data_IF_336620503851
#
_entry.id   IF_336620503851
#
_cell.length_a   1.000
_cell.length_b   1.000
_cell.length_c   1.000
_cell.angle_alpha   90.00
_cell.angle_beta   90.00
_cell.angle_gamma   90.00
#
_symmetry.space_group_name_H-M   'P 1'
#
loop_
_entity.id
_entity.type
_entity.pdbx_description
1 polymer ?
#
# COMPACT_ATOMS: atom_id res chain seq x y z
N UNK A 1 9.07 37.53 -8.59
CA UNK A 1 8.93 35.98 -9.13
C UNK A 1 8.67 34.72 -8.52
N UNK A 2 7.35 34.23 -8.97
CA UNK A 2 5.85 33.54 -9.00
C UNK A 2 6.35 32.38 -8.75
N UNK A 3 7.13 31.65 -8.12
CA UNK A 3 7.15 30.56 -8.31
C UNK A 3 6.47 29.55 -7.78
N UNK A 4 5.54 29.20 -8.78
CA UNK A 4 4.30 28.51 -8.51
C UNK A 4 5.02 27.39 -7.42
N UNK A 5 3.99 27.12 -6.13
CA UNK A 5 4.25 26.18 -5.18
C UNK A 5 4.02 24.63 -5.96
N UNK A 6 3.18 24.53 -7.29
CA UNK A 6 3.05 22.94 -8.00
C UNK A 6 3.49 23.52 -9.14
N UNK A 7 4.26 22.04 -9.87
CA UNK A 7 4.55 22.14 -11.39
C UNK A 7 3.27 22.97 -12.76
N UNK A 8 3.70 23.38 -13.27
CA UNK A 8 2.82 23.47 -14.30
C UNK A 8 1.45 22.46 -14.76
N UNK A 9 0.90 22.28 -13.80
CA UNK A 9 0.10 21.13 -14.03
C UNK A 9 -1.47 21.46 -14.83
N UNK A 10 -2.13 20.41 -15.61
CA UNK A 10 -3.16 20.93 -16.53
C UNK A 10 -4.56 21.35 -14.55
N UNK A 11 -5.21 22.39 -14.88
CA UNK A 11 -6.09 22.10 -13.93
C UNK A 11 -6.96 21.10 -13.26
N UNK A 12 -7.26 20.35 -14.77
CA UNK A 12 -8.09 18.98 -14.44
C UNK A 12 -7.01 18.22 -13.01
N UNK A 13 -5.48 18.18 -13.69
CA UNK A 13 -4.83 17.03 -12.46
C UNK A 13 -4.81 17.50 -11.11
N UNK A 14 -4.82 19.46 -11.02
CA UNK A 14 -5.19 19.92 -9.23
C UNK A 14 -6.11 19.02 -9.39
N UNK A 15 -7.23 19.16 -10.03
CA UNK A 15 -9.12 18.99 -9.28
C UNK A 15 -8.70 17.44 -8.71
N UNK A 16 -8.07 16.74 -9.72
CA UNK A 16 -8.18 15.17 -9.61
C UNK A 16 -6.82 15.26 -8.64
N UNK A 17 -5.71 15.42 -8.00
CA UNK A 17 -5.42 15.88 -6.65
C UNK A 17 -5.70 16.12 -5.63
N UNK A 18 -6.43 16.60 -5.19
CA UNK A 18 -7.64 17.42 -4.12
C UNK A 18 -8.87 16.69 -4.07
N UNK A 19 -9.02 15.77 -5.36
CA UNK A 19 -10.28 14.62 -4.86
C UNK A 19 -9.69 13.17 -3.98
N UNK A 20 -8.35 13.06 -4.85
CA UNK A 20 -7.84 11.85 -4.14
C UNK A 20 -7.00 12.25 -2.97
N UNK A 21 -6.40 13.36 -2.38
CA UNK A 21 -6.15 13.67 -0.94
C UNK A 21 -7.37 13.17 -0.57
N UNK A 22 -8.01 13.98 -0.69
CA UNK A 22 -9.55 14.44 -0.25
C UNK A 22 -10.42 12.68 0.66
N UNK A 23 -9.59 11.49 -0.71
CA UNK A 23 -10.40 10.14 -0.28
C UNK A 23 -9.16 9.90 1.13
N UNK A 24 -8.04 9.75 0.89
CA UNK A 24 -7.38 9.45 1.39
C UNK A 24 -7.77 10.09 3.23
N UNK A 25 -8.26 11.45 3.61
CA UNK A 25 -8.39 12.29 4.39
C UNK A 25 -9.67 11.31 5.28
N UNK A 26 -10.75 10.90 4.44
CA UNK A 26 -12.15 10.02 4.67
C UNK A 26 -11.21 8.93 4.96
N UNK A 27 -10.60 7.86 4.81
CA UNK A 27 -9.90 7.02 5.03
C UNK A 27 -9.27 7.33 6.29
N UNK A 28 -8.59 7.57 6.53
CA UNK A 28 -7.61 7.34 7.36
C UNK A 28 -7.89 8.73 9.03
N UNK A 29 -8.48 9.60 9.25
CA UNK A 29 -9.01 10.42 10.09
C UNK A 29 -9.94 9.52 10.76
N UNK A 30 -11.21 8.54 10.37
CA UNK A 30 -11.41 7.87 11.79
C UNK A 30 -10.72 7.05 12.37
N UNK A 31 -9.78 6.51 11.86
CA UNK A 31 -8.63 5.50 12.81
C UNK A 31 -7.86 6.10 13.72
N UNK A 32 -7.25 7.37 13.58
CA UNK A 32 -6.71 8.64 14.22
C UNK A 32 -7.52 9.26 15.40
N UNK A 33 -9.01 9.27 14.92
CA UNK A 33 -10.06 9.66 15.63
C UNK A 33 -10.30 8.70 16.89
N UNK A 34 -10.39 7.84 16.19
CA UNK A 34 -10.91 6.90 17.19
C UNK A 34 -9.53 6.28 18.60
N UNK A 35 -8.38 7.32 18.30
CA UNK A 35 -7.47 6.43 19.21
C UNK A 35 -7.43 8.12 20.36
N UNK A 36 -8.56 8.61 20.19
CA UNK A 36 -8.65 9.89 20.98
C UNK A 36 -9.02 9.25 22.61
N UNK A 37 -8.91 9.68 23.91
CA UNK A 37 -8.97 9.82 25.09
C UNK A 37 -9.39 10.47 25.77
N UNK A 38 -10.93 10.04 26.92
CA UNK A 38 -11.97 11.15 27.51
C UNK A 38 -10.63 11.92 28.03
N UNK A 39 -10.59 13.10 28.05
CA UNK A 39 -9.70 14.17 29.23
C UNK A 39 -9.58 13.55 30.53
N UNK A 40 -10.93 13.18 31.03
CA UNK A 40 -11.18 13.02 32.22
C UNK A 40 -11.71 11.79 32.54
N UNK A 41 -11.40 10.63 33.22
CA UNK A 41 -11.70 9.83 33.55
C UNK A 41 -12.35 9.22 35.31
N UNK A 42 -13.35 8.95 35.46
CA UNK A 42 -14.09 8.68 36.99
C UNK A 42 -12.72 7.79 37.89
N UNK A 43 -12.72 8.08 38.95
CA UNK A 43 -11.92 7.01 39.62
C UNK A 43 -11.96 5.41 39.63
N UNK A 44 -13.15 5.29 39.21
CA UNK A 44 -13.24 3.42 38.99
C UNK A 44 -13.54 2.91 38.17
N UNK A 45 -13.38 4.19 37.01
CA UNK A 45 -13.77 3.98 35.50
C UNK A 45 -11.97 3.45 34.65
N UNK A 46 -11.54 2.02 34.63
CA UNK A 46 -10.52 1.69 34.15
C UNK A 46 -10.18 2.70 32.96
N UNK A 47 -8.75 3.21 33.10
CA UNK A 47 -7.91 4.02 31.86
C UNK A 47 -7.74 3.15 30.94
N UNK A 48 -8.33 3.19 29.61
CA UNK A 48 -7.69 2.59 28.44
C UNK A 48 -6.17 2.84 27.97
N UNK A 49 -5.98 1.54 27.63
CA UNK A 49 -4.17 1.54 27.23
C UNK A 49 -3.36 3.18 26.11
N UNK A 50 -2.79 3.43 26.79
CA UNK A 50 -2.18 4.62 25.57
C UNK A 50 -1.00 3.61 24.84
N UNK A 51 -0.95 4.15 23.36
CA UNK A 51 -0.85 3.74 22.51
C UNK A 51 0.10 4.87 21.54
N UNK A 52 1.19 5.73 22.20
CA UNK A 52 1.45 6.54 21.47
C UNK A 52 2.47 6.23 20.41
N UNK A 53 3.24 5.29 20.18
CA UNK A 53 4.03 4.54 18.85
C UNK A 53 2.51 4.64 17.87
N UNK A 54 1.68 4.20 18.39
CA UNK A 54 0.49 3.34 17.20
C UNK A 54 0.26 4.74 16.52
N UNK A 55 -0.02 5.90 17.46
CA UNK A 55 -0.50 6.89 17.03
C UNK A 55 0.00 7.76 15.97
N UNK A 56 1.71 7.94 16.23
CA UNK A 56 2.98 8.50 15.47
C UNK A 56 2.78 7.87 13.94
N UNK A 57 3.08 6.18 14.31
CA UNK A 57 3.20 5.37 12.78
C UNK A 57 1.46 5.57 12.17
N UNK A 58 0.58 5.76 12.31
CA UNK A 58 -0.74 6.19 12.09
C UNK A 58 -0.78 7.55 11.11
N UNK A 59 0.46 8.41 11.83
CA UNK A 59 0.17 9.93 11.10
C UNK A 59 1.20 9.84 10.08
N UNK A 60 2.19 9.16 10.46
CA UNK A 60 3.41 9.04 9.50
C UNK A 60 2.68 8.53 8.55
N UNK A 61 2.44 7.58 8.58
CA UNK A 61 1.54 6.45 7.12
C UNK A 61 0.36 7.09 6.43
N UNK A 62 -0.01 8.18 6.99
CA UNK A 62 -1.08 8.67 6.55
C UNK A 62 -0.50 9.58 5.24
N UNK A 63 0.65 10.60 6.12
CA UNK A 63 1.72 11.22 5.72
C UNK A 63 1.97 10.85 4.51
N UNK A 64 2.64 9.95 4.37
CA UNK A 64 3.53 9.40 3.34
C UNK A 64 2.23 9.07 2.28
N UNK A 65 1.12 8.38 2.37
CA UNK A 65 0.38 8.33 1.82
C UNK A 65 -0.11 9.80 1.07
N UNK A 66 -0.44 10.67 1.26
CA UNK A 66 -0.71 11.98 0.98
C UNK A 66 0.24 12.58 0.16
N UNK A 67 1.82 12.24 0.30
CA UNK A 67 3.05 12.83 -0.25
C UNK A 67 3.21 12.23 -1.54
N UNK A 68 3.10 10.77 -1.45
CA UNK A 68 3.23 9.99 -2.54
C UNK A 68 2.18 10.40 -3.45
N UNK A 69 0.92 9.90 -2.97
CA UNK A 69 -0.48 10.55 -3.91
C UNK A 69 -0.26 11.36 -5.31
N UNK A 70 0.08 13.10 -4.26
CA UNK A 70 0.63 13.98 -5.42
C UNK A 70 1.88 13.85 -6.14
N UNK A 71 2.94 13.63 -5.24
CA UNK A 71 4.36 13.80 -5.85
C UNK A 71 4.45 12.39 -7.04
N UNK A 72 3.23 11.28 -6.89
CA UNK A 72 2.91 10.49 -8.14
C UNK A 72 2.59 11.15 -9.74
N UNK A 73 2.09 12.36 -9.40
CA UNK A 73 1.23 13.16 -10.25
C UNK A 73 2.61 14.13 -11.15
N UNK A 74 3.69 14.57 -10.87
CA UNK A 74 5.01 14.96 -10.68
C UNK A 74 5.99 14.25 -11.41
N UNK A 75 5.40 13.33 -11.82
CA UNK A 75 6.89 12.13 -12.58
C UNK A 75 6.72 12.62 -13.59
N UNK A 76 6.27 13.14 -14.60
CA UNK A 76 6.10 13.55 -15.96
C UNK A 76 7.12 14.73 -15.61
N UNK A 77 7.93 15.33 -15.12
CA UNK A 77 8.49 16.68 -14.34
C UNK A 77 9.71 16.33 -14.05
N UNK A 78 10.01 14.79 -13.97
CA UNK A 78 11.36 14.38 -12.96
C UNK A 78 13.21 14.70 -13.59
N UNK A 79 12.46 15.08 -14.87
CA UNK A 79 13.95 15.71 -15.71
C UNK A 79 14.01 17.33 -15.29
N UNK A 80 12.75 17.87 -15.03
CA UNK A 80 12.88 19.70 -14.82
C UNK A 80 14.14 20.00 -13.72
N UNK A 81 15.11 21.29 -13.98
CA UNK A 81 15.53 21.69 -12.99
C UNK A 81 14.91 21.85 -11.26
N UNK A 82 13.54 22.23 -11.45
CA UNK A 82 12.70 22.25 -10.53
C UNK A 82 12.24 21.52 -9.66
N UNK A 83 12.25 20.08 -10.13
CA UNK A 83 11.24 19.35 -9.63
C UNK A 83 12.14 18.91 -8.35
N UNK A 84 13.07 18.87 -7.85
CA UNK A 84 13.44 18.81 -5.90
C UNK A 84 13.01 20.12 -5.37
N UNK A 85 12.43 21.23 -5.72
CA UNK A 85 12.12 22.23 -5.35
C UNK A 85 10.38 22.35 -5.01
N UNK A 86 9.80 21.02 -6.01
CA UNK A 86 8.00 21.16 -5.84
C UNK A 86 8.57 19.78 -4.80
N UNK A 87 8.99 18.94 -5.03
CA UNK A 87 8.97 18.03 -4.01
C UNK A 87 9.25 18.74 -2.40
N UNK A 88 10.06 19.73 -2.45
CA UNK A 88 10.01 20.46 -0.89
C UNK A 88 8.85 20.98 -0.70
N UNK A 89 8.56 21.75 -1.67
CA UNK A 89 7.29 22.59 -1.17
C UNK A 89 6.09 21.30 -0.65
N UNK A 90 5.99 20.30 -1.71
CA UNK A 90 5.04 19.37 -1.06
C UNK A 90 5.63 18.88 0.24
N UNK A 91 6.54 18.61 0.62
CA UNK A 91 6.88 18.50 1.85
C UNK A 91 5.94 18.89 2.93
N UNK A 92 6.35 20.73 2.63
CA UNK A 92 5.92 21.48 3.64
C UNK A 92 4.56 21.45 3.80
N UNK A 93 3.57 21.56 2.45
CA UNK A 93 2.51 21.55 2.42
C UNK A 93 1.73 20.60 3.56
N UNK A 94 2.00 18.71 2.84
CA UNK A 94 1.66 17.63 3.38
C UNK A 94 1.84 18.38 5.12
N UNK A 95 3.30 18.50 5.72
CA UNK A 95 3.50 18.50 7.20
C UNK A 95 2.28 19.63 7.62
N UNK A 96 1.98 20.99 6.87
CA UNK A 96 1.20 21.56 7.35
C UNK A 96 -0.18 21.58 7.34
N UNK A 97 -0.79 20.40 6.27
CA UNK A 97 -2.04 19.67 6.21
C UNK A 97 -2.46 18.73 7.23
N UNK A 98 -1.24 17.78 7.56
CA UNK A 98 -1.16 17.26 8.48
C UNK A 98 -1.19 17.76 9.85
N UNK A 99 -0.98 18.90 10.40
CA UNK A 99 -0.69 19.44 11.89
C UNK A 99 -1.70 20.01 12.05
N UNK A 100 -2.18 21.21 11.28
CA UNK A 100 -3.51 21.49 11.37
C UNK A 100 -4.76 20.81 11.36
N UNK A 101 -4.84 19.77 10.47
CA UNK A 101 -5.93 18.75 10.91
C UNK A 101 -5.81 18.38 12.36
N UNK A 102 -4.84 18.06 12.76
CA UNK A 102 -4.41 17.21 14.08
C UNK A 102 -5.06 18.54 15.25
N UNK A 103 -4.81 19.94 15.09
CA UNK A 103 -4.96 20.68 15.69
C UNK A 103 -6.54 20.78 15.65
N UNK A 104 -7.30 20.43 14.46
CA UNK A 104 -8.40 20.75 14.29
C UNK A 104 -9.27 19.56 14.90
N UNK A 105 -8.75 18.49 14.72
CA UNK A 105 -8.73 17.14 15.81
C UNK A 105 -8.83 17.23 16.95
N UNK A 106 -7.95 17.94 17.85
CA UNK A 106 -8.13 18.43 19.32
C UNK A 106 -9.02 19.51 19.62
N UNK A 107 -8.81 20.38 19.07
CA UNK A 107 -10.01 21.59 18.84
C UNK A 107 -11.67 21.32 18.74
N UNK A 108 -11.93 20.20 18.06
CA UNK A 108 -12.76 19.60 17.95
C UNK A 108 -14.11 18.90 18.90
N UNK A 109 -12.97 18.66 20.14
CA UNK A 109 -14.14 17.81 21.08
C UNK A 109 -12.77 18.36 22.27
N UNK A 110 -13.68 19.16 23.36
CA UNK A 110 -12.88 19.80 24.38
C UNK A 110 -12.82 18.84 25.84
N UNK A 111 -13.69 17.62 25.18
CA UNK A 111 -14.23 16.96 26.36
C UNK A 111 -12.81 15.83 25.91
N UNK A 112 -12.12 15.53 24.61
CA UNK A 112 -11.50 14.07 24.42
C UNK A 112 -10.13 14.83 24.22
N UNK A 113 -8.95 14.44 24.00
CA UNK A 113 -7.59 15.02 23.70
C UNK A 113 -6.91 13.26 23.09
N UNK A 114 -5.93 14.06 22.28
CA UNK A 114 -5.47 12.81 21.20
C UNK A 114 -4.02 13.14 21.42
N UNK A 115 -3.52 13.98 21.70
CA UNK A 115 -1.58 14.36 22.08
C UNK A 115 -1.67 14.17 23.41
N UNK A 116 -2.78 14.99 24.40
CA UNK A 116 -2.19 14.86 25.59
C UNK A 116 -2.42 13.35 26.46
N UNK A 117 -3.44 12.81 25.78
CA UNK A 117 -4.36 11.67 26.31
C UNK A 117 -2.98 10.58 26.11
N UNK A 118 -2.19 10.15 25.02
CA UNK A 118 -1.12 9.68 24.76
C UNK A 118 0.43 10.39 25.14
N UNK A 119 0.32 11.54 25.60
CA UNK A 119 1.74 12.03 26.50
C UNK A 119 2.19 12.44 25.49
N UNK A 120 2.00 13.02 24.33
CA UNK A 120 3.01 13.61 23.45
C UNK A 120 2.47 14.80 23.24
N UNK A 121 4.04 15.50 22.63
CA UNK A 121 3.43 16.79 22.43
C UNK A 121 3.87 16.99 20.98
N UNK A 122 3.27 18.27 20.33
CA UNK A 122 3.14 18.67 18.65
C UNK A 122 4.80 18.43 18.09
N UNK A 123 6.00 18.56 18.46
CA UNK A 123 7.26 18.38 18.77
C UNK A 123 7.62 16.69 18.62
N UNK A 124 6.88 16.14 19.56
CA UNK A 124 6.83 14.33 18.79
C UNK A 124 6.57 13.48 17.92
N UNK A 125 5.46 14.59 17.35
CA UNK A 125 4.97 14.22 16.25
C UNK A 125 5.49 15.20 14.78
N UNK A 126 5.63 16.36 14.62
CA UNK A 126 6.31 16.60 14.15
C UNK A 126 7.58 16.35 13.51
N UNK A 127 8.50 16.78 14.58
CA UNK A 127 10.27 16.14 14.24
C UNK A 127 9.98 14.39 13.26
N UNK A 128 9.33 13.12 13.51
CA UNK A 128 9.32 12.23 12.73
C UNK A 128 9.10 12.21 11.46
N UNK A 129 7.72 13.21 11.53
CA UNK A 129 7.05 13.74 10.45
C UNK A 129 7.69 14.27 9.37
N UNK A 130 8.97 15.30 9.84
CA UNK A 130 9.73 15.97 8.91
C UNK A 130 10.63 15.08 8.23
N UNK A 131 10.91 14.33 9.38
CA UNK A 131 12.20 13.18 9.07
C UNK A 131 11.65 12.36 8.36
N UNK A 132 10.69 11.71 8.23
CA UNK A 132 9.71 10.34 7.11
C UNK A 132 9.65 11.46 5.79
N UNK A 133 9.16 12.39 6.06
CA UNK A 133 8.46 13.12 4.73
C UNK A 133 10.27 13.68 3.84
N UNK A 134 10.92 13.70 4.45
CA UNK A 134 12.65 14.00 3.87
C UNK A 134 12.40 12.79 2.99
N UNK A 135 12.70 11.37 4.28
CA UNK A 135 13.28 10.37 3.38
C UNK A 135 12.27 10.01 2.08
N UNK A 136 11.14 10.25 2.08
CA UNK A 136 10.11 10.29 0.79
C UNK A 136 10.62 10.43 0.04
N UNK A 137 10.85 12.14 0.22
CA UNK A 137 11.23 13.12 -1.10
C UNK A 137 12.12 12.39 -1.70
N UNK A 138 13.44 12.67 -0.84
CA UNK A 138 14.84 11.70 -1.60
C UNK A 138 14.77 10.62 -2.01
N UNK A 139 13.61 9.73 -1.65
CA UNK A 139 13.27 8.54 -2.73
C UNK A 139 12.96 8.94 -3.97
N UNK A 140 11.41 10.09 -4.10
CA UNK A 140 11.41 10.81 -5.43
C UNK A 140 12.33 11.32 -6.36
N UNK A 141 13.25 12.29 -5.32
CA UNK A 141 14.43 12.73 -6.09
C UNK A 141 15.51 11.76 -6.79
N UNK A 142 15.45 10.41 -6.29
CA UNK A 142 16.61 9.74 -6.93
C UNK A 142 15.81 8.48 -7.71
N UNK A 143 14.18 9.05 -7.81
CA UNK A 143 13.57 7.87 -8.79
C UNK A 143 13.58 6.43 -7.76
N UNK A 144 13.79 6.20 -7.36
CA UNK A 144 13.70 4.55 -5.99
C UNK A 144 12.70 4.67 -5.35
N UNK A 145 11.25 6.00 -5.44
CA UNK A 145 10.04 5.92 -4.92
C UNK A 145 9.28 4.76 -4.93
N UNK A 146 8.39 4.69 -4.10
CA UNK A 146 7.62 3.12 -4.40
C UNK A 146 6.13 4.26 -4.71
N UNK A 147 6.27 4.14 -6.40
CA UNK A 147 5.08 4.82 -6.66
C UNK A 147 3.80 4.39 -5.83
N UNK A 148 2.82 5.08 -5.28
CA UNK A 148 1.58 4.79 -4.72
C UNK A 148 0.47 4.57 -5.37
N UNK A 149 0.96 5.14 -6.80
CA UNK A 149 -0.29 4.10 -8.07
C UNK A 149 -0.04 2.88 -8.21
N UNK A 150 1.05 2.10 -7.79
CA UNK A 150 1.56 0.92 -7.42
C UNK A 150 1.71 0.17 -6.22
N UNK A 151 1.45 0.98 -4.96
CA UNK A 151 1.22 0.99 -3.89
C UNK A 151 -0.41 0.12 -2.82
N UNK A 152 -1.07 0.75 -3.25
CA UNK A 152 -2.68 0.49 -2.65
C UNK A 152 -2.69 -1.13 -2.48
N UNK A 153 -1.67 -1.99 -2.79
CA UNK A 153 -1.71 -3.30 -2.15
C UNK A 153 -0.76 -4.04 -1.19
N UNK A 154 -0.57 -2.79 -0.32
CA UNK A 154 0.74 -3.92 0.51
C UNK A 154 0.31 -2.81 2.13
N UNK A 155 0.19 -3.37 3.13
CA UNK A 155 0.55 -3.05 4.57
C UNK A 155 1.32 -4.21 5.21
N UNK A 156 2.21 -4.35 6.07
CA UNK A 156 3.37 -4.79 6.54
C UNK A 156 2.52 -5.61 7.89
N UNK A 157 2.86 -7.00 8.18
CA UNK A 157 2.95 -7.43 9.09
C UNK A 157 3.70 -7.68 9.84
N UNK A 158 3.42 -7.32 11.52
CA UNK A 158 4.20 -7.55 12.20
C UNK A 158 4.29 -9.30 12.97
N UNK A 159 4.98 -10.15 12.84
CA UNK A 159 6.13 -11.22 13.35
C UNK A 159 4.67 -12.05 14.38
N UNK A 160 4.89 -13.27 13.68
CA UNK A 160 5.02 -14.46 14.45
C UNK A 160 5.73 -15.55 14.19
N UNK A 161 6.50 -15.65 15.50
CA UNK A 161 7.95 -16.76 15.66
C UNK A 161 7.26 -17.85 15.23
N UNK A 162 8.61 -18.59 14.65
CA UNK A 162 8.79 -19.95 13.88
C UNK A 162 8.29 -21.35 14.82
N UNK A 163 7.78 -22.37 14.29
CA UNK A 163 8.73 -23.40 14.35
C UNK A 163 8.15 -24.82 13.82
N UNK A 164 8.86 -25.77 12.89
CA UNK A 164 9.23 -27.05 12.93
C UNK A 164 8.30 -27.81 12.65
N UNK A 165 8.28 -28.09 11.24
CA UNK A 165 8.29 -29.40 10.35
C UNK A 165 9.05 -30.51 11.44
N UNK A 166 9.24 -32.22 10.88
CA UNK A 166 8.96 -32.41 9.90
C UNK A 166 8.00 -34.63 9.98
N UNK A 167 7.65 -34.87 8.71
CA UNK A 167 7.86 -36.31 8.79
C UNK A 167 6.53 -36.70 8.47
N UNK A 168 6.40 -38.04 7.54
CA UNK A 168 7.10 -38.45 6.33
C UNK A 168 6.39 -38.40 5.70
N UNK A 169 6.73 -39.21 4.48
CA UNK A 169 7.28 -40.10 3.56
C UNK A 169 5.59 -40.17 2.22
N UNK A 170 6.63 -39.77 1.07
CA UNK A 170 7.26 -41.36 -0.07
C UNK A 170 6.14 -41.85 -1.06
N UNK A 171 5.68 -41.15 -2.03
CA UNK A 171 5.26 -42.21 -3.15
C UNK A 171 5.45 -41.67 -4.26
N UNK A 172 7.01 -42.67 -4.74
CA UNK A 172 7.04 -42.26 -6.63
C UNK A 172 6.48 -42.84 -7.49
N UNK A 173 5.74 -41.68 -8.40
CA UNK A 173 5.21 -42.39 -9.74
C UNK A 173 6.14 -41.40 -11.29
N UNK A 174 6.66 -42.41 -11.52
CA UNK A 174 7.35 -42.07 -12.80
C UNK A 174 5.72 -42.03 -13.86
N UNK A 175 6.12 -40.80 -15.24
CA UNK A 175 5.51 -40.85 -16.41
C UNK A 175 5.22 -39.99 -16.75
N UNK A 176 5.33 -39.45 -18.09
CA UNK A 176 6.09 -39.06 -19.21
C UNK A 176 6.63 -37.76 -19.55
N UNK A 177 8.08 -37.77 -19.71
CA UNK A 177 8.62 -36.30 -19.94
C UNK A 177 8.21 -34.96 -21.05
N UNK A 178 6.89 -34.57 -20.59
CA UNK A 178 6.70 -33.76 -21.16
C UNK A 178 7.12 -32.48 -20.96
N UNK A 179 7.12 -31.59 -22.43
CA UNK A 179 7.60 -30.20 -22.35
C UNK A 179 7.65 -29.39 -21.35
N UNK A 180 8.63 -29.08 -20.75
CA UNK A 180 8.08 -27.95 -18.94
C UNK A 180 6.49 -27.01 -19.57
N UNK A 181 5.82 -27.37 -19.16
CA UNK A 181 4.59 -26.80 -18.94
C UNK A 181 4.73 -25.26 -18.70
N UNK A 182 4.29 -24.45 -19.50
CA UNK A 182 4.85 -23.26 -19.25
C UNK A 182 3.26 -22.34 -18.20
N UNK A 183 3.66 -21.68 -17.51
CA UNK A 183 2.87 -20.93 -16.28
C UNK A 183 1.47 -20.50 -17.21
N UNK A 184 1.89 -20.60 -18.55
CA UNK A 184 0.49 -20.08 -19.26
C UNK A 184 -0.17 -21.00 -19.26
N UNK A 185 0.09 -22.28 -19.56
CA UNK A 185 -0.39 -23.53 -20.02
C UNK A 185 -1.33 -24.18 -18.52
N UNK A 186 -0.55 -23.96 -17.62
CA UNK A 186 -1.27 -24.40 -16.24
C UNK A 186 -1.86 -23.87 -16.08
N UNK A 187 -2.27 -21.97 -16.20
CA UNK A 187 -3.53 -21.21 -15.97
C UNK A 187 -4.30 -21.78 -16.76
N UNK A 188 -4.44 -22.11 -18.27
CA UNK A 188 -5.29 -22.65 -19.52
C UNK A 188 -6.07 -23.83 -18.77
N UNK A 189 -5.40 -24.90 -18.26
CA UNK A 189 -5.12 -25.94 -17.86
C UNK A 189 -6.45 -25.84 -16.33
N UNK A 190 -6.14 -24.79 -15.70
CA UNK A 190 -6.97 -24.95 -14.11
C UNK A 190 -8.38 -24.13 -14.08
N UNK A 191 -8.01 -22.96 -15.53
CA UNK A 191 -9.22 -22.12 -15.86
C UNK A 191 -10.35 -23.00 -16.20
N UNK A 192 -10.05 -24.22 -17.11
CA UNK A 192 -10.97 -25.09 -17.82
C UNK A 192 -11.49 -25.99 -16.50
N UNK A 193 -10.60 -26.10 -16.14
CA UNK A 193 -11.12 -27.25 -14.85
C UNK A 193 -12.01 -26.77 -13.78
N UNK A 194 -11.73 -25.46 -13.60
CA UNK A 194 -12.84 -24.68 -12.64
C UNK A 194 -14.08 -24.01 -13.55
N UNK A 195 -13.93 -23.90 -14.45
CA UNK A 195 -15.05 -23.96 -15.30
C UNK A 195 -15.41 -21.71 -15.15
N UNK A 196 -14.20 -21.22 -15.26
CA UNK A 196 -14.08 -19.75 -14.99
C UNK A 196 -13.59 -19.21 -16.64
N UNK A 197 -14.76 -17.80 -16.40
CA UNK A 197 -14.20 -16.92 -17.57
C UNK A 197 -13.24 -16.49 -17.29
N UNK A 198 -12.53 -15.08 -18.38
CA UNK A 198 -11.51 -14.25 -17.86
C UNK A 198 -11.71 -13.36 -16.99
N UNK A 199 -13.51 -12.78 -17.03
CA UNK A 199 -13.59 -11.80 -16.64
C UNK A 199 -13.80 -12.40 -14.79
N UNK A 200 -14.36 -13.20 -14.81
CA UNK A 200 -14.79 -13.85 -13.46
C UNK A 200 -13.75 -14.22 -12.66
N UNK A 201 -12.35 -14.05 -13.17
CA UNK A 201 -10.86 -15.04 -12.92
C UNK A 201 -10.61 -12.98 -12.76
N UNK A 202 -10.69 -12.25 -13.69
CA UNK A 202 -10.48 -10.60 -13.54
C UNK A 202 -11.39 -10.19 -12.10
N UNK A 203 -12.44 -10.13 -11.88
CA UNK A 203 -13.59 -10.05 -10.56
C UNK A 203 -13.13 -10.77 -9.50
N UNK A 204 -12.63 -12.13 -9.32
CA UNK A 204 -12.03 -12.51 -8.17
C UNK A 204 -10.49 -12.49 -7.88
N UNK A 205 -9.53 -11.65 -9.04
CA UNK A 205 -8.19 -11.18 -8.66
C UNK A 205 -8.10 -10.06 -8.73
N UNK A 206 -8.96 -9.30 -8.47
CA UNK A 206 -8.96 -7.81 -9.11
C UNK A 206 -7.62 -7.11 -9.90
N UNK A 207 -8.05 -7.87 -10.81
CA UNK A 207 -6.94 -7.62 -12.06
C UNK A 207 -7.59 -7.48 -13.08
N UNK A 208 -7.44 -6.46 -13.85
CA UNK A 208 -7.98 -6.18 -15.08
C UNK A 208 -8.03 -7.66 -16.62
N UNK A 209 -9.01 -7.73 -16.74
CA UNK A 209 -9.34 -8.78 -18.05
C UNK A 209 -8.35 -8.97 -18.87
N UNK A 210 -7.55 -7.76 -19.29
CA UNK A 210 -6.67 -8.05 -20.28
C UNK A 210 -5.30 -8.39 -20.17
N UNK A 211 -4.94 -8.19 -18.58
CA UNK A 211 -4.11 -8.68 -17.97
C UNK A 211 -3.60 -10.14 -17.85
N UNK A 212 -5.14 -10.60 -17.29
CA UNK A 212 -5.45 -12.57 -17.40
C UNK A 212 -5.11 -12.77 -18.87
N UNK A 213 -5.82 -12.12 -19.95
CA UNK A 213 -5.33 -12.65 -21.48
C UNK A 213 -4.38 -12.92 -21.84
N UNK A 214 -3.50 -11.63 -21.31
CA UNK A 214 -2.04 -11.43 -21.62
C UNK A 214 -0.93 -12.95 -20.75
N UNK A 215 -1.55 -13.12 -19.42
CA UNK A 215 -1.31 -13.77 -19.06
C UNK A 215 -1.79 -15.51 -19.67
N UNK A 216 -2.83 -15.68 -19.95
CA UNK A 216 -2.82 -17.00 -20.24
C UNK A 216 -2.40 -16.71 -22.08
N UNK A 217 -2.57 -16.03 -22.62
CA UNK A 217 -1.56 -16.19 -23.91
C UNK A 217 -0.03 -16.70 -23.70
N UNK A 218 0.92 -15.91 -22.51
CA UNK A 218 1.71 -16.49 -22.42
C UNK A 218 2.62 -15.53 -22.84
N UNK A 219 1.92 -14.19 -23.41
CA UNK A 219 2.86 -12.85 -23.75
C UNK A 219 3.81 -12.31 -22.70
N UNK A 220 2.80 -12.25 -20.82
CA UNK A 220 3.64 -11.80 -20.21
C UNK A 220 3.61 -13.20 -18.77
N UNK A 221 4.93 -13.49 -18.47
CA UNK A 221 4.91 -14.35 -17.11
C UNK A 221 3.94 -13.34 -16.04
N UNK A 222 3.12 -14.12 -15.18
CA UNK A 222 2.67 -13.52 -14.01
C UNK A 222 3.32 -12.79 -13.27
N UNK A 223 3.67 -11.97 -12.43
CA UNK A 223 4.58 -11.95 -11.23
C UNK A 223 4.54 -12.69 -9.89
N UNK A 224 4.87 -12.66 -9.07
CA UNK A 224 5.19 -13.81 -8.01
C UNK A 224 3.82 -13.75 -7.61
N UNK A 225 2.97 -12.17 -7.45
CA UNK A 225 1.88 -12.23 -6.47
C UNK A 225 0.44 -13.01 -7.26
N UNK A 226 0.77 -12.21 -8.51
CA UNK A 226 -0.31 -13.41 -9.52
C UNK A 226 -0.22 -14.24 -9.57
N UNK A 227 1.06 -15.01 -9.34
CA UNK A 227 0.98 -16.76 -9.39
C UNK A 227 0.31 -17.14 -7.94
N UNK A 228 0.77 -16.58 -6.96
CA UNK A 228 0.07 -16.95 -5.34
C UNK A 228 -1.18 -16.44 -5.82
N UNK A 229 -1.89 -15.53 -6.26
CA UNK A 229 -3.20 -15.46 -6.26
C UNK A 229 -3.99 -16.01 -7.48
N UNK A 230 -3.79 -16.72 -8.58
CA UNK A 230 -4.12 -17.88 -9.04
C UNK A 230 -4.22 -19.30 -8.46
N UNK A 231 -2.79 -19.57 -7.86
CA UNK A 231 -2.86 -20.63 -6.90
C UNK A 231 -3.78 -20.74 -6.02
N UNK A 232 -4.27 -19.78 -5.01
CA UNK A 232 -5.48 -19.68 -3.99
C UNK A 232 -6.68 -19.69 -4.96
N UNK A 233 -6.78 -19.13 -5.57
CA UNK A 233 -7.94 -19.14 -6.41
C UNK A 233 -8.46 -20.52 -7.12
N UNK A 234 -7.47 -20.93 -7.63
CA UNK A 234 -7.76 -22.50 -8.15
C UNK A 234 -7.66 -23.63 -6.85
N UNK A 235 -7.05 -23.28 -6.04
CA UNK A 235 -6.97 -24.11 -4.94
C UNK A 235 -8.28 -24.09 -4.04
N UNK A 236 -9.19 -23.18 -3.88
CA UNK A 236 -10.30 -22.52 -3.31
C UNK A 236 -11.36 -23.32 -4.11
N UNK A 237 -11.37 -22.93 -5.19
CA UNK A 237 -12.69 -23.44 -6.38
C UNK A 237 -12.13 -25.03 -6.60
N UNK A 238 -11.01 -25.67 -6.07
CA UNK A 238 -10.72 -26.69 -6.72
C UNK A 238 -10.55 -27.82 -5.34
N UNK A 239 -10.84 -27.18 -4.15
CA UNK A 239 -10.47 -28.15 -2.93
C UNK A 239 -8.96 -28.83 -2.85
N UNK A 240 -7.92 -28.08 -3.93
CA UNK A 240 -6.88 -29.13 -3.49
C UNK A 240 -5.26 -27.76 -3.59
N UNK A 241 -4.95 -28.07 -3.44
CA UNK A 241 -3.43 -27.25 -2.98
C UNK A 241 -3.13 -26.97 -4.62
N UNK A 242 -2.88 -26.28 -4.95
CA UNK A 242 -2.12 -25.98 -6.83
C UNK A 242 -1.41 -25.01 -6.57
N UNK A 243 0.22 -25.56 -6.69
CA UNK A 243 1.07 -24.56 -7.51
C UNK A 243 1.44 -24.54 -8.55
N UNK A 244 1.86 -23.71 -9.08
CA UNK A 244 2.33 -23.09 -10.33
C UNK A 244 3.89 -23.13 -10.39
N UNK A 245 4.23 -24.01 -11.62
CA UNK A 245 5.68 -24.21 -11.68
C UNK A 245 6.40 -22.90 -12.68
N UNK A 246 6.98 -22.03 -12.50
CA UNK A 246 7.97 -21.01 -12.95
C UNK A 246 9.01 -21.78 -13.34
N UNK A 247 9.60 -22.42 -14.71
CA UNK A 247 10.72 -22.80 -15.26
C UNK A 247 11.60 -21.78 -14.86
N UNK A 248 12.67 -22.13 -14.30
CA UNK A 248 14.15 -21.61 -13.85
C UNK A 248 14.83 -21.25 -15.56
N UNK A 249 15.09 -19.55 -15.09
CA UNK A 249 15.69 -18.63 -16.00
C UNK A 249 17.38 -19.08 -16.23
N UNK A 250 17.27 -20.32 -16.62
CA UNK A 250 18.78 -20.82 -17.45
C UNK A 250 18.78 -21.61 -18.46
N UNK A 251 19.56 -21.49 -19.26
CA UNK A 251 20.04 -22.04 -20.51
C UNK A 251 18.75 -21.89 -21.98
N UNK A 252 19.20 -21.04 -22.45
CA UNK A 252 19.47 -20.96 -23.80
C UNK A 252 20.42 -19.72 -23.72
#
# INVERSE_FOLDING_TARGET
MSTSERPPLPPLVVEEIEELLHRVDRRHWPTITEMRGKKFYAPDEPLPPRKPQQLIQRILWYASILFGTEADQYDQFRSDPNYPIWLLRLEERVTARVMNALDKLEAGDPKSQITGYHGLSWSDIGRPLQTALWEIRTQYEQGTAPSQRQASTAQPQQHVVASTTPKAEEVLRETPRALPETVADQLKRLRSECHLTVEQMAIALEVQPRSISKHLAGQTVPRARHIVAYEELFSQRLGKTVTLRIPDKKSV
#
